data_IF_191124553694
#
_entry.id   IF_191124553694
#
_cell.length_a   1.000
_cell.length_b   1.000
_cell.length_c   1.000
_cell.angle_alpha   90.00
_cell.angle_beta   90.00
_cell.angle_gamma   90.00
#
_symmetry.space_group_name_H-M   'P 1'
#
loop_
_entity.id
_entity.type
_entity.pdbx_description
1 polymer ?
#
# COMPACT_ATOMS: atom_id res chain seq x y z
N UNK A 1 7.02 -7.08 9.33
CA UNK A 1 6.53 -6.54 8.90
C UNK A 1 7.29 -6.17 7.35
N UNK A 2 8.20 -5.63 7.14
CA UNK A 2 8.70 -5.73 6.23
C UNK A 2 8.58 -6.29 4.82
N UNK A 3 8.84 -7.96 5.26
CA UNK A 3 8.83 -9.14 4.44
C UNK A 3 7.07 -9.14 4.31
N UNK A 4 6.10 -9.16 5.22
CA UNK A 4 5.12 -9.44 4.52
C UNK A 4 4.33 -8.06 3.61
N UNK A 5 5.02 -6.93 3.73
CA UNK A 5 4.89 -5.71 3.04
C UNK A 5 5.21 -6.39 1.67
N UNK A 6 6.41 -6.41 1.81
CA UNK A 6 7.24 -6.75 0.17
C UNK A 6 6.21 -8.25 -0.40
N UNK A 7 5.89 -9.08 0.12
CA UNK A 7 4.90 -10.53 0.02
C UNK A 7 3.97 -9.66 -0.82
N UNK A 8 3.32 -8.71 -0.33
CA UNK A 8 1.85 -8.16 -1.13
C UNK A 8 2.36 -6.96 -1.60
N UNK A 9 3.41 -6.41 -2.64
CA UNK A 9 3.88 -5.72 -3.47
C UNK A 9 3.87 -4.52 -2.51
N UNK A 10 3.79 -4.41 -1.59
CA UNK A 10 3.97 -3.43 -0.37
C UNK A 10 5.47 -2.76 -0.35
N UNK A 11 5.35 -1.34 -0.06
CA UNK A 11 6.39 -0.55 0.81
C UNK A 11 6.32 0.37 2.25
N UNK A 12 6.59 -0.12 2.95
CA UNK A 12 6.35 0.13 4.36
C UNK A 12 7.90 0.97 5.05
N UNK A 13 7.68 2.25 5.37
CA UNK A 13 8.34 2.51 6.40
C UNK A 13 8.13 2.95 7.93
N UNK A 14 9.17 3.00 8.72
CA UNK A 14 8.93 3.16 10.12
C UNK A 14 8.44 5.08 9.93
N UNK A 15 7.75 5.36 10.59
CA UNK A 15 7.04 7.14 10.78
C UNK A 15 7.92 7.76 11.89
N UNK A 16 8.67 9.04 11.38
CA UNK A 16 9.87 9.58 11.63
C UNK A 16 9.11 10.16 12.74
N UNK A 17 7.84 10.81 13.00
CA UNK A 17 7.14 11.46 13.85
C UNK A 17 6.59 10.05 15.06
N UNK A 18 6.37 9.20 14.82
CA UNK A 18 5.76 8.54 15.89
C UNK A 18 6.65 7.17 15.94
N UNK A 19 8.19 7.22 16.57
CA UNK A 19 8.98 5.85 16.42
C UNK A 19 9.54 6.68 18.04
N UNK A 20 9.61 6.00 19.19
CA UNK A 20 10.45 6.39 20.35
C UNK A 20 10.91 5.18 20.96
N UNK A 21 11.92 4.99 22.03
CA UNK A 21 12.29 3.91 22.50
C UNK A 21 10.83 2.69 23.47
N UNK A 22 9.74 3.44 23.53
CA UNK A 22 8.42 2.76 23.88
C UNK A 22 7.50 2.37 22.44
N UNK A 23 7.55 2.89 21.77
CA UNK A 23 6.82 2.75 20.83
C UNK A 23 7.32 2.78 19.03
N UNK A 24 7.35 2.20 18.17
CA UNK A 24 6.97 1.58 16.88
C UNK A 24 6.20 1.83 15.81
N UNK A 25 6.21 2.50 15.46
CA UNK A 25 5.00 2.95 14.51
C UNK A 25 5.61 2.32 12.62
N UNK A 26 5.17 1.42 12.06
CA UNK A 26 5.13 1.07 10.67
C UNK A 26 4.29 2.08 9.99
N UNK A 27 4.21 2.80 8.74
CA UNK A 27 3.13 2.89 8.08
C UNK A 27 3.38 2.64 6.39
N UNK A 28 2.50 2.65 5.37
CA UNK A 28 2.86 2.50 3.93
C UNK A 28 3.42 3.93 3.68
N UNK A 29 4.57 3.95 2.37
CA UNK A 29 5.31 5.02 1.92
C UNK A 29 4.38 5.43 1.01
N UNK A 30 3.39 5.20 0.53
CA UNK A 30 2.62 5.50 0.08
C UNK A 30 1.62 7.24 0.49
N UNK A 31 1.72 7.12 1.72
CA UNK A 31 1.81 8.62 1.97
C UNK A 31 0.60 8.45 3.43
N UNK A 32 0.27 9.16 3.93
CA UNK A 32 -1.06 9.62 5.27
C UNK A 32 -1.83 9.18 5.11
N UNK A 33 -2.26 9.30 3.23
CA UNK A 33 -3.76 9.04 3.18
C UNK A 33 -3.79 7.35 3.16
N UNK A 34 -2.77 6.86 3.33
CA UNK A 34 -2.90 5.10 3.29
C UNK A 34 -3.12 4.53 4.73
N UNK A 35 -4.16 3.83 4.92
CA UNK A 35 -4.37 3.61 5.85
C UNK A 35 -3.83 2.33 6.87
N UNK A 36 -2.68 2.05 6.04
CA UNK A 36 -2.48 0.75 6.43
C UNK A 36 -1.23 1.36 7.71
N UNK A 37 -1.51 1.04 8.66
CA UNK A 37 -0.67 1.47 9.95
C UNK A 37 -0.54 0.02 10.82
N UNK A 38 0.82 0.01 11.41
CA UNK A 38 1.04 -1.38 12.39
C UNK A 38 2.12 -0.45 13.42
N UNK A 39 1.27 -0.08 14.75
CA UNK A 39 2.04 -0.07 16.19
C UNK A 39 2.14 -0.87 16.52
N UNK A 40 3.70 -1.00 16.84
CA UNK A 40 4.15 -1.84 18.14
C UNK A 40 4.54 -0.88 19.37
N UNK A 41 4.62 -1.75 20.49
CA UNK A 41 5.07 -0.97 21.63
C UNK A 41 5.68 -1.89 22.70
N UNK A 42 7.07 -1.45 22.99
CA UNK A 42 7.85 -2.16 23.82
C UNK A 42 7.49 -3.02 25.08
N UNK A 43 7.63 -3.83 25.18
CA UNK A 43 6.88 -4.90 26.39
C UNK A 43 8.54 -5.23 27.25
N UNK A 44 8.32 -5.42 28.40
CA UNK A 44 9.11 -6.05 29.13
C UNK A 44 8.93 -6.91 30.62
N UNK A 45 7.72 -7.77 29.73
CA UNK A 45 6.99 -8.82 30.90
C UNK A 45 7.57 -9.59 30.76
N UNK A 46 7.89 -10.78 31.96
CA UNK A 46 9.09 -11.71 32.03
C UNK A 46 8.85 -13.01 30.65
N UNK A 47 9.55 -12.79 30.58
CA UNK A 47 10.20 -13.88 29.00
C UNK A 47 9.67 -12.87 27.58
N UNK A 48 9.36 -11.72 27.55
CA UNK A 48 9.62 -10.89 26.51
C UNK A 48 9.54 -9.65 26.49
N UNK A 49 10.67 -9.64 26.09
CA UNK A 49 11.89 -8.75 25.94
C UNK A 49 11.89 -7.91 24.36
N UNK A 50 10.82 -7.34 23.69
CA UNK A 50 10.97 -6.85 22.38
C UNK A 50 9.81 -6.06 22.20
N UNK A 51 9.24 -6.01 20.58
CA UNK A 51 8.38 -4.93 20.48
C UNK A 51 7.33 -6.13 20.06
N UNK A 52 5.69 -5.85 20.85
CA UNK A 52 4.62 -6.33 20.47
C UNK A 52 3.47 -5.38 19.52
N UNK A 53 2.91 -6.29 18.73
CA UNK A 53 2.14 -5.59 17.76
C UNK A 53 0.75 -4.82 18.52
N UNK A 54 0.65 -3.65 19.24
CA UNK A 54 -0.40 -3.39 19.95
C UNK A 54 -1.44 -3.13 18.87
N UNK A 55 -1.12 -2.16 17.82
CA UNK A 55 -2.30 -2.21 17.15
C UNK A 55 -2.24 -1.98 15.66
N UNK A 56 -2.72 -3.14 14.73
CA UNK A 56 -2.76 -3.24 13.23
C UNK A 56 -3.60 -2.82 12.45
N UNK A 57 -3.13 -2.15 11.54
CA UNK A 57 -4.16 -1.26 10.71
C UNK A 57 -4.04 -2.05 8.94
N UNK A 58 -4.44 -3.00 8.61
CA UNK A 58 -3.77 -3.74 7.44
C UNK A 58 -4.31 -3.16 5.78
N UNK A 59 -5.68 -1.84 6.44
CA UNK A 59 -6.21 -1.61 5.18
C UNK A 59 -5.18 -0.69 4.30
N UNK A 60 -5.49 -0.84 2.89
CA UNK A 60 -4.08 -0.18 1.59
C UNK A 60 -5.63 0.04 1.26
N UNK A 61 -5.94 2.07 0.99
CA UNK A 61 -6.50 2.90 -0.30
C UNK A 61 -5.63 3.42 -1.66
N UNK A 62 -4.73 3.54 -0.97
CA UNK A 62 -3.70 4.12 -2.14
C UNK A 62 -2.39 2.90 -2.66
N UNK A 63 -2.13 1.48 -2.19
CA UNK A 63 -1.12 0.68 -2.08
C UNK A 63 -1.21 -0.17 -3.30
N UNK A 64 -2.61 -0.03 -3.65
CA UNK A 64 -3.75 -0.83 -4.77
C UNK A 64 -3.16 0.08 -5.74
N UNK A 65 -2.19 -0.94 -6.90
CA UNK A 65 -1.40 -0.24 -7.88
C UNK A 65 -2.65 -0.47 -8.93
N UNK A 66 -3.57 0.49 -8.82
CA UNK A 66 -4.61 0.34 -10.05
C UNK A 66 -4.75 2.24 -10.19
N UNK A 67 -4.11 2.22 -11.20
CA UNK A 67 -4.53 4.23 -10.97
C UNK A 67 -6.06 4.45 -11.18
N UNK A 68 -6.46 5.35 -10.29
CA UNK A 68 -8.25 5.48 -10.01
C UNK A 68 -8.32 6.66 -11.45
N UNK A 69 -7.79 6.06 -12.36
CA UNK A 69 -8.46 6.13 -14.07
C UNK A 69 -10.46 6.09 -13.50
N UNK A 70 -11.37 6.89 -13.05
CA UNK A 70 -12.27 6.58 -13.03
C UNK A 70 -13.09 6.10 -14.70
N UNK A 71 -13.91 5.77 -14.77
CA UNK A 71 -14.70 5.11 -15.65
C UNK A 71 -14.72 6.27 -16.92
N UNK A 72 -15.06 7.47 -16.24
CA UNK A 72 -15.22 8.54 -17.58
C UNK A 72 -13.68 8.70 -18.00
N UNK A 73 -12.79 8.83 -17.21
CA UNK A 73 -10.77 8.96 -17.60
C UNK A 73 -10.92 8.38 -19.28
N UNK A 74 -10.95 6.92 -18.93
CA UNK A 74 -10.76 5.78 -19.67
C UNK A 74 -11.65 5.69 -20.98
N UNK A 75 -13.14 6.50 -20.87
CA UNK A 75 -13.73 5.95 -22.06
C UNK A 75 -13.10 7.41 -23.12
N UNK A 76 -12.68 8.18 -22.49
CA UNK A 76 -12.34 9.25 -23.55
C UNK A 76 -10.61 9.38 -23.92
N UNK A 77 -9.65 8.51 -23.49
CA UNK A 77 -8.37 8.12 -23.23
C UNK A 77 -8.11 7.52 -25.14
N UNK A 78 -7.64 8.13 -25.63
CA UNK A 78 -6.95 7.76 -27.13
C UNK A 78 -6.35 6.17 -27.15
N UNK A 79 -5.28 6.41 -26.19
CA UNK A 79 -4.53 5.25 -25.69
C UNK A 79 -5.38 3.96 -25.47
N UNK A 80 -5.94 4.02 -24.31
CA UNK A 80 -7.36 2.95 -23.91
C UNK A 80 -7.99 2.58 -24.90
N UNK A 81 -8.39 3.36 -26.02
CA UNK A 81 -9.54 2.86 -26.61
C UNK A 81 -8.95 2.42 -27.93
N UNK A 82 -7.54 2.82 -28.33
CA UNK A 82 -6.38 1.86 -29.29
C UNK A 82 -6.08 0.71 -28.66
N UNK A 83 -5.62 0.12 -27.56
CA UNK A 83 -5.58 -0.66 -27.02
C UNK A 83 -6.18 -1.75 -27.21
N UNK A 84 -7.90 -1.40 -26.44
CA UNK A 84 -8.80 -2.52 -26.53
C UNK A 84 -9.29 -3.03 -27.82
N UNK A 85 -9.02 -1.92 -28.94
CA UNK A 85 -9.53 -2.28 -30.11
C UNK A 85 -8.60 -3.66 -30.24
N UNK A 86 -7.32 -3.48 -30.22
CA UNK A 86 -6.34 -4.29 -30.68
C UNK A 86 -6.00 -5.50 -29.43
N UNK A 87 -6.82 -5.49 -28.79
CA UNK A 87 -6.48 -6.78 -28.09
C UNK A 87 -7.83 -6.88 -27.14
N UNK A 88 -8.73 -7.70 -27.37
CA UNK A 88 -10.24 -7.31 -26.55
C UNK A 88 -10.23 -8.13 -25.33
N UNK A 89 -9.53 -8.81 -25.20
CA UNK A 89 -9.00 -9.67 -24.02
C UNK A 89 -8.17 -9.20 -22.51
N UNK A 90 -7.20 -7.33 -23.25
CA UNK A 90 -6.77 -6.79 -22.43
C UNK A 90 -7.18 -6.97 -21.20
N UNK A 91 -6.30 -6.76 -20.08
CA UNK A 91 -6.84 -7.19 -18.41
C UNK A 91 -6.79 -5.13 -18.10
N UNK A 92 -7.65 -5.02 -17.20
CA UNK A 92 -7.71 -3.94 -16.38
C UNK A 92 -6.57 -3.37 -16.30
N UNK A 93 -5.68 -4.21 -15.37
CA UNK A 93 -3.96 -3.95 -15.14
C UNK A 93 -2.84 -3.92 -16.54
N UNK A 94 -3.09 -4.21 -17.42
CA UNK A 94 -2.25 -4.21 -18.40
C UNK A 94 -2.72 -2.28 -19.03
N UNK A 95 -3.72 -2.35 -19.04
CA UNK A 95 -4.33 -0.58 -19.66
C UNK A 95 -3.76 0.61 -18.61
N UNK A 96 -3.65 -0.31 -17.26
CA UNK A 96 -3.53 1.13 -16.07
C UNK A 96 -1.55 1.09 -16.25
N UNK A 97 -0.98 0.05 -16.76
CA UNK A 97 0.82 0.29 -17.31
C UNK A 97 0.92 1.24 -18.12
N UNK A 98 -0.20 0.85 -19.27
CA UNK A 98 -0.01 1.83 -20.73
C UNK A 98 0.00 3.23 -20.26
N UNK A 99 -0.78 3.99 -19.49
CA UNK A 99 -1.39 5.25 -19.28
C UNK A 99 -0.29 6.15 -18.01
N UNK A 100 0.37 5.34 -17.36
CA UNK A 100 1.32 6.14 -16.70
C UNK A 100 2.52 6.86 -17.41
#
# INVERSE_FOLDING_TARGET
MRAYATANGMTVRLDPGKHGGAFLTCKCEGGEECRFKVTAHRTKSEGQNGYVIGKCQLEHNQCGRVAKLTSAQIRHEPVVISLVASDVSISARAIAEHVQ
#
